data_IF_777751731874
#
_entry.id   IF_777751731874
#
_cell.length_a   1.000
_cell.length_b   1.000
_cell.length_c   1.000
_cell.angle_alpha   90.00
_cell.angle_beta   90.00
_cell.angle_gamma   90.00
#
_symmetry.space_group_name_H-M   'P 1'
#
loop_
_entity.id
_entity.type
_entity.pdbx_description
1 polymer ?
#
# COMPACT_ATOMS: atom_id res chain seq x y z
N UNK A 1 5.62 -9.61 -71.67
CA UNK A 1 5.07 -10.33 -70.12
C UNK A 1 6.89 -9.79 -68.73
N UNK A 2 5.88 -9.24 -67.99
CA UNK A 2 7.33 -8.69 -66.77
C UNK A 2 7.87 -9.48 -66.25
N UNK A 3 9.48 -9.22 -66.53
CA UNK A 3 10.10 -9.99 -65.09
C UNK A 3 11.23 -8.60 -64.74
N UNK A 4 11.38 -7.61 -64.31
CA UNK A 4 11.47 -7.46 -62.88
C UNK A 4 12.60 -7.67 -62.52
N UNK A 5 13.76 -7.22 -62.81
CA UNK A 5 15.15 -7.17 -62.09
C UNK A 5 14.77 -7.41 -60.23
N UNK A 6 15.75 -8.02 -59.63
CA UNK A 6 16.11 -7.82 -58.21
C UNK A 6 17.09 -8.48 -58.05
N UNK A 7 18.17 -7.32 -57.73
CA UNK A 7 19.79 -7.43 -56.96
C UNK A 7 19.86 -7.50 -56.19
N UNK A 8 20.74 -8.90 -55.49
CA UNK A 8 20.86 -9.28 -54.06
C UNK A 8 22.01 -8.97 -53.87
N UNK A 9 22.33 -7.48 -53.21
CA UNK A 9 23.84 -7.60 -52.68
C UNK A 9 23.71 -8.09 -51.42
N UNK A 10 24.49 -9.25 -51.19
CA UNK A 10 25.39 -10.20 -50.03
C UNK A 10 26.51 -9.26 -49.32
N UNK A 11 26.64 -8.81 -48.53
CA UNK A 11 27.89 -8.38 -47.48
C UNK A 11 27.59 -8.38 -46.39
N UNK A 12 28.81 -9.73 -45.96
CA UNK A 12 28.59 -10.05 -44.38
C UNK A 12 30.17 -9.87 -43.81
N UNK A 13 30.27 -9.76 -42.48
CA UNK A 13 31.29 -9.14 -41.27
C UNK A 13 30.72 -8.20 -40.86
N UNK A 14 31.11 -8.28 -39.16
CA UNK A 14 31.88 -9.14 -38.32
C UNK A 14 32.93 -8.42 -37.40
N UNK A 15 32.88 -8.09 -36.97
CA UNK A 15 33.73 -7.61 -35.45
C UNK A 15 33.16 -7.93 -34.10
N UNK A 16 33.59 -8.73 -33.65
CA UNK A 16 33.82 -9.02 -31.92
C UNK A 16 34.58 -8.19 -31.35
N UNK A 17 34.52 -8.43 -29.95
CA UNK A 17 35.45 -7.92 -28.56
C UNK A 17 35.24 -6.40 -28.29
N UNK A 18 34.71 -6.00 -27.28
CA UNK A 18 35.60 -5.81 -25.97
C UNK A 18 35.26 -5.62 -24.78
N UNK A 19 35.46 -6.83 -24.07
CA UNK A 19 35.37 -7.30 -22.36
C UNK A 19 35.81 -6.58 -21.63
N UNK A 20 35.53 -6.46 -20.41
CA UNK A 20 36.65 -6.23 -19.19
C UNK A 20 35.86 -4.02 -18.91
N UNK A 21 35.32 -3.87 -18.45
CA UNK A 21 35.46 -2.89 -16.48
C UNK A 21 34.90 -3.44 -15.83
N UNK A 22 35.31 -4.11 -14.67
CA UNK A 22 35.16 -4.41 -13.13
C UNK A 22 33.62 -4.55 -12.78
N UNK A 23 33.69 -5.64 -12.44
CA UNK A 23 31.91 -6.16 -11.68
C UNK A 23 32.11 -5.02 -10.28
N UNK A 24 31.53 -4.29 -10.71
CA UNK A 24 30.45 -3.91 -9.27
C UNK A 24 29.63 -4.78 -9.15
N UNK A 25 29.67 -5.75 -8.59
CA UNK A 25 28.77 -6.49 -7.41
C UNK A 25 27.48 -5.26 -7.11
N UNK A 26 26.97 -5.21 -7.86
CA UNK A 26 25.43 -4.50 -7.79
C UNK A 26 24.99 -5.29 -6.47
N UNK A 27 25.61 -4.41 -5.65
CA UNK A 27 24.57 -4.78 -4.06
C UNK A 27 23.23 -4.96 -4.19
N UNK A 28 22.69 -6.21 -4.14
CA UNK A 28 21.10 -6.87 -4.52
C UNK A 28 20.10 -5.68 -3.77
N UNK A 29 19.51 -4.69 -3.74
CA UNK A 29 18.80 -3.86 -3.26
C UNK A 29 18.11 -5.22 -1.87
N UNK A 30 18.84 -4.66 -0.90
CA UNK A 30 18.09 -4.87 0.39
C UNK A 30 16.93 -4.87 0.17
N UNK A 31 16.18 -5.97 -0.04
CA UNK A 31 14.58 -5.90 -0.03
C UNK A 31 13.88 -5.23 1.47
N UNK A 32 13.76 -4.28 2.17
CA UNK A 32 13.03 -4.17 3.60
C UNK A 32 11.51 -4.56 3.22
N UNK A 33 11.71 -6.00 4.18
CA UNK A 33 10.52 -6.57 4.47
C UNK A 33 9.80 -5.64 4.80
N UNK A 34 8.21 -5.37 4.95
CA UNK A 34 7.09 -4.53 4.91
C UNK A 34 6.80 -5.49 6.14
N UNK A 35 6.22 -4.45 7.15
CA UNK A 35 5.62 -5.43 8.39
C UNK A 35 4.15 -4.79 8.78
N UNK A 36 3.53 -6.01 9.09
CA UNK A 36 2.22 -5.41 9.36
C UNK A 36 1.82 -4.44 10.63
N UNK A 37 1.64 -3.35 11.04
CA UNK A 37 0.99 -2.84 12.43
C UNK A 37 -0.28 -3.03 12.13
N UNK A 38 -1.08 -3.92 13.26
CA UNK A 38 -2.42 -3.27 13.56
C UNK A 38 -2.40 -2.72 14.84
N UNK A 39 -3.58 -1.64 14.47
CA UNK A 39 -3.98 -0.87 16.05
C UNK A 39 -5.35 -1.48 17.12
N UNK A 40 -5.36 -0.99 18.12
CA UNK A 40 -6.06 -1.65 19.14
C UNK A 40 -7.45 -1.08 17.82
N UNK A 41 -8.52 -1.72 18.41
CA UNK A 41 -10.36 -1.42 18.04
C UNK A 41 -10.49 0.30 18.23
N UNK A 42 -10.99 0.70 17.35
CA UNK A 42 -11.80 2.01 18.27
C UNK A 42 -13.16 1.80 18.28
N UNK A 43 -13.63 2.41 19.78
CA UNK A 43 -14.80 1.87 19.67
C UNK A 43 -15.69 2.90 18.93
N UNK A 44 -16.88 2.75 18.15
CA UNK A 44 -17.33 3.39 17.51
C UNK A 44 -16.99 4.58 16.65
N UNK A 45 -15.47 3.97 15.73
CA UNK A 45 -14.32 4.68 14.96
C UNK A 45 -15.30 4.70 13.13
N UNK A 46 -16.54 3.79 13.34
CA UNK A 46 -16.77 4.14 12.33
C UNK A 46 -17.71 5.09 11.99
N UNK A 47 -17.85 5.79 12.71
CA UNK A 47 -18.94 7.52 12.57
C UNK A 47 -18.38 8.56 11.84
N UNK A 48 -17.37 8.26 10.51
CA UNK A 48 -17.53 9.28 9.47
C UNK A 48 -16.33 10.27 9.88
N UNK A 49 -15.52 10.21 11.04
CA UNK A 49 -14.25 11.20 11.23
C UNK A 49 -13.10 10.38 10.67
N UNK A 50 -12.43 11.51 10.45
CA UNK A 50 -10.40 11.04 10.22
C UNK A 50 -10.30 9.93 11.17
N UNK A 51 -9.77 9.42 11.05
CA UNK A 51 -8.93 8.71 11.70
C UNK A 51 -7.27 7.99 11.40
N UNK A 52 -6.51 8.88 11.83
CA UNK A 52 -5.09 8.74 11.73
C UNK A 52 -4.22 7.02 11.79
N UNK A 53 -3.40 6.85 11.02
CA UNK A 53 -2.78 5.83 11.86
C UNK A 53 -1.20 6.19 11.08
N UNK A 54 -0.26 5.25 12.43
CA UNK A 54 0.64 5.23 12.36
C UNK A 54 1.84 4.68 12.37
N UNK A 55 2.80 4.25 11.70
CA UNK A 55 3.98 3.48 11.58
C UNK A 55 4.49 4.46 12.50
N UNK A 56 5.70 3.74 13.07
CA UNK A 56 6.65 3.43 14.11
C UNK A 56 7.43 4.77 13.30
N UNK A 57 8.46 5.95 14.15
CA UNK A 57 8.96 7.24 13.56
C UNK A 57 9.94 6.81 12.67
N UNK A 58 10.74 5.68 12.94
CA UNK A 58 11.63 5.14 11.49
C UNK A 58 11.28 4.47 9.95
N UNK A 59 9.72 4.51 10.01
CA UNK A 59 8.78 3.72 8.98
C UNK A 59 7.52 4.58 8.28
N UNK A 60 7.70 4.90 7.07
CA UNK A 60 6.79 4.96 5.81
C UNK A 60 5.64 3.89 5.76
N UNK A 61 4.36 4.52 5.91
CA UNK A 61 3.47 3.70 5.38
C UNK A 61 3.47 3.51 3.90
N UNK A 62 3.05 1.78 4.07
CA UNK A 62 3.27 1.71 2.07
C UNK A 62 1.85 1.06 1.70
N UNK A 63 1.31 0.62 2.79
CA UNK A 63 -0.02 0.52 2.18
C UNK A 63 -0.82 0.28 3.52
N UNK A 64 -2.25 0.58 3.70
CA UNK A 64 -3.10 0.19 4.79
C UNK A 64 -4.78 -0.38 4.33
N UNK A 65 -5.28 -0.65 5.13
CA UNK A 65 -6.53 -1.47 5.14
C UNK A 65 -8.05 -0.96 6.10
N UNK A 66 -8.72 -1.42 6.58
CA UNK A 66 -9.45 -1.26 7.67
C UNK A 66 -10.87 -2.61 7.97
N UNK A 67 -11.20 -2.54 8.55
CA UNK A 67 -12.43 -4.09 9.61
C UNK A 67 -13.24 -3.05 10.44
N UNK A 68 -14.50 -3.27 9.87
CA UNK A 68 -15.59 -2.63 10.72
C UNK A 68 -16.54 -3.95 10.71
N UNK A 69 -16.27 -4.01 12.40
CA UNK A 69 -16.86 -4.95 13.44
C UNK A 69 -17.70 -4.44 14.02
N UNK A 70 -19.12 -5.31 14.26
CA UNK A 70 -20.33 -5.24 15.07
C UNK A 70 -20.14 -5.26 16.31
N UNK A 71 -20.36 -3.99 17.66
CA UNK A 71 -20.56 -4.20 18.75
C UNK A 71 -21.14 -6.24 19.24
N UNK A 72 -20.80 -6.34 20.41
CA UNK A 72 -21.55 -7.57 20.51
C UNK A 72 -23.09 -7.81 20.68
N UNK A 73 -23.59 -9.28 20.64
CA UNK A 73 -24.79 -8.86 20.30
C UNK A 73 -25.66 -7.93 19.28
N UNK A 74 -24.51 -7.50 18.17
CA UNK A 74 -25.08 -5.92 17.42
C UNK A 74 -24.91 -6.88 15.44
N UNK A 75 -25.64 -6.55 15.10
CA UNK A 75 -25.32 -6.69 13.57
C UNK A 75 -25.36 -5.25 12.94
N UNK A 76 -23.67 -5.37 11.54
CA UNK A 76 -23.67 -4.38 11.27
C UNK A 76 -24.79 -3.57 10.27
N UNK A 77 -25.16 -3.27 10.17
CA UNK A 77 -26.24 -2.39 8.97
C UNK A 77 -26.61 -2.85 7.58
N UNK A 78 -27.65 -2.83 6.99
CA UNK A 78 -27.47 -3.65 5.68
C UNK A 78 -26.82 -2.68 4.37
N UNK A 79 -26.74 -1.57 4.91
CA UNK A 79 -25.87 -0.57 3.88
C UNK A 79 -24.53 -0.51 3.46
N UNK A 80 -24.06 -0.65 2.68
CA UNK A 80 -22.87 -0.69 2.49
C UNK A 80 -21.74 0.23 3.46
N UNK A 81 -20.71 0.10 3.66
CA UNK A 81 -19.85 0.92 4.66
C UNK A 81 -19.76 2.34 3.65
N UNK A 82 -19.61 3.49 3.91
CA UNK A 82 -19.13 4.92 3.02
C UNK A 82 -17.58 4.89 3.37
N UNK A 83 -16.80 4.67 2.59
CA UNK A 83 -15.30 5.48 2.70
C UNK A 83 -15.51 6.80 2.40
N UNK A 84 -15.49 7.45 3.47
CA UNK A 84 -15.55 9.27 2.85
C UNK A 84 -13.84 9.56 2.39
N UNK A 85 -12.64 9.31 2.62
CA UNK A 85 -11.37 9.71 2.73
C UNK A 85 -10.23 8.04 2.97
N UNK A 86 -9.73 8.30 2.17
CA UNK A 86 -8.22 7.24 2.44
C UNK A 86 -7.02 8.07 1.25
N UNK A 87 -6.31 8.79 1.87
CA UNK A 87 -4.77 8.89 1.64
C UNK A 87 -3.99 9.08 2.87
N UNK A 88 -2.47 8.90 2.51
CA UNK A 88 -1.23 9.39 3.22
C UNK A 88 -1.35 10.73 3.23
N UNK A 89 -0.67 11.10 4.50
CA UNK A 89 -0.84 12.58 5.04
C UNK A 89 0.67 13.28 3.89
N UNK A 90 0.85 14.60 3.46
CA UNK A 90 1.95 15.44 3.27
C UNK A 90 3.11 15.05 4.38
N UNK A 91 2.87 15.01 5.56
CA UNK A 91 4.10 14.85 6.52
C UNK A 91 4.59 13.35 6.70
N UNK A 92 4.08 12.58 6.27
CA UNK A 92 4.15 11.07 6.08
C UNK A 92 5.46 9.96 6.89
N UNK A 93 4.18 9.92 8.40
CA UNK A 93 4.43 8.57 8.78
C UNK A 93 3.46 8.20 8.79
N UNK A 94 1.92 8.49 8.34
CA UNK A 94 0.83 8.03 8.38
C UNK A 94 -0.47 8.22 7.28
N UNK A 95 -1.56 7.80 7.66
CA UNK A 95 -2.45 7.01 6.47
C UNK A 95 -3.31 7.60 7.26
N UNK A 96 -4.77 8.29 6.63
CA UNK A 96 -5.80 8.89 7.26
C UNK A 96 -6.77 7.96 6.41
N UNK A 97 -7.91 7.64 7.02
CA UNK A 97 -9.52 7.08 6.95
C UNK A 97 -10.65 7.83 7.80
N UNK A 98 -11.67 7.98 6.95
CA UNK A 98 -12.99 8.29 7.21
C UNK A 98 -13.94 7.09 6.65
N UNK A 99 -14.60 6.15 7.42
CA UNK A 99 -15.44 5.70 7.53
C UNK A 99 -16.78 5.70 7.98
N UNK A 100 -18.04 5.48 7.43
CA UNK A 100 -19.18 5.48 7.85
C UNK A 100 -19.77 4.54 7.74
N UNK A 101 -19.98 3.84 9.00
CA UNK A 101 -21.02 2.28 8.93
C UNK A 101 -21.60 2.31 10.33
N UNK A 102 -22.60 2.16 10.54
CA UNK A 102 -23.47 1.65 11.97
C UNK A 102 -23.63 0.05 12.03
N UNK A 103 -23.66 0.06 13.16
CA UNK A 103 -24.36 -1.33 13.73
C UNK A 103 -25.59 -1.03 14.88
N UNK A 104 -26.70 -1.99 14.90
CA UNK A 104 -27.93 -2.10 14.93
C UNK A 104 -28.06 -3.34 16.00
N UNK A 105 -28.90 -3.03 17.08
CA UNK A 105 -29.24 -4.80 17.72
C UNK A 105 -30.05 -5.76 16.87
N UNK A 106 -30.25 -6.92 17.11
CA UNK A 106 -30.23 -7.76 16.69
C UNK A 106 -32.22 -7.76 16.74
N UNK A 107 -32.71 -6.79 18.09
CA UNK A 107 -34.38 -6.83 18.01
C UNK A 107 -34.22 -5.21 19.08
N UNK A 108 -34.77 -4.24 18.45
CA UNK A 108 -35.50 -3.22 19.23
C UNK A 108 -34.32 -2.48 19.43
N UNK A 109 -33.94 -1.31 18.75
CA UNK A 109 -32.74 -0.45 19.90
C UNK A 109 -32.05 0.39 19.03
N UNK A 110 -31.80 0.97 19.10
CA UNK A 110 -31.19 2.68 18.04
C UNK A 110 -29.77 2.23 17.93
N UNK A 111 -29.69 2.53 16.38
CA UNK A 111 -27.92 2.14 15.71
C UNK A 111 -27.61 2.84 16.17
N UNK A 112 -25.93 2.39 16.43
CA UNK A 112 -24.45 3.33 16.50
C UNK A 112 -23.74 2.99 15.66
N UNK A 113 -22.46 4.17 15.80
CA UNK A 113 -21.31 4.08 14.65
C UNK A 113 -21.03 2.20 15.18
N UNK A 114 -20.49 1.93 13.98
CA UNK A 114 -19.73 0.29 14.06
C UNK A 114 -17.86 0.40 14.99
N UNK A 115 -17.49 -0.34 15.18
CA UNK A 115 -16.25 -0.44 15.90
C UNK A 115 -15.26 -0.58 14.77
N UNK A 116 -14.17 0.61 14.40
CA UNK A 116 -13.09 0.05 13.56
C UNK A 116 -11.86 -0.67 14.07
N UNK A 117 -11.00 -1.71 13.19
CA UNK A 117 -10.27 -1.94 13.65
C UNK A 117 -9.06 -1.65 11.95
N UNK A 118 -8.51 -1.05 12.40
CA UNK A 118 -7.40 -0.34 11.31
C UNK A 118 -5.69 -1.08 11.17
N UNK A 119 -5.63 -1.59 9.87
CA UNK A 119 -4.27 -2.45 9.73
C UNK A 119 -3.55 -1.57 8.84
N UNK A 120 -1.96 -1.55 9.12
CA UNK A 120 -0.97 -0.87 8.03
C UNK A 120 0.04 -1.51 8.15
N UNK A 121 0.38 -1.60 6.83
CA UNK A 121 1.58 -1.96 6.69
C UNK A 121 3.00 -0.97 6.26
N UNK A 122 4.06 -1.53 6.80
CA UNK A 122 4.94 -0.01 7.12
C UNK A 122 6.13 -0.55 6.64
N UNK A 123 6.98 0.19 5.67
CA UNK A 123 8.00 0.01 5.78
C UNK A 123 9.24 0.99 5.85
N UNK A 124 10.36 0.35 6.48
CA UNK A 124 11.54 0.91 7.05
C UNK A 124 11.53 2.20 5.65
N UNK A 125 11.48 3.11 6.31
CA UNK A 125 12.14 4.22 5.36
C UNK A 125 13.32 4.33 4.53
N UNK A 126 13.27 4.57 3.41
CA UNK A 126 14.76 4.72 2.78
C UNK A 126 15.71 6.22 3.00
N UNK A 127 15.12 6.64 4.38
CA UNK A 127 15.69 7.79 5.46
C UNK A 127 16.66 7.71 5.87
N UNK A 128 17.56 6.58 5.83
CA UNK A 128 18.94 6.96 6.09
C UNK A 128 20.25 6.60 5.21
N UNK A 129 20.91 7.54 4.73
CA UNK A 129 21.98 7.57 3.49
C UNK A 129 22.98 6.62 4.92
N UNK A 130 22.92 5.55 4.39
CA UNK A 130 24.10 4.59 5.32
C UNK A 130 25.54 5.18 5.18
N UNK A 131 26.03 5.78 6.28
CA UNK A 131 27.56 6.87 5.50
C UNK A 131 28.29 5.18 5.27
N UNK A 132 28.78 5.81 3.84
CA UNK A 132 29.47 4.39 3.33
C UNK A 132 30.64 4.82 4.24
N UNK A 133 31.43 3.81 5.16
CA UNK A 133 32.54 3.67 5.35
C UNK A 133 33.57 3.14 4.72
#
# INVERSE_FOLDING_TARGET
MLSKTRIAVAAAAGATILATTSGAALAAPRLVQPQTVTTPVIEGGADGKPHLLLCPPDENVFSGGYLVTPGAGRMLDREPADVLESRANEDATGWIIAVRKNDAPTRGGESSPANLTIRIVCTQGENTPTPSG
#
